data_IF_545189476872
#
_entry.id   IF_545189476872
#
_cell.length_a   1.000
_cell.length_b   1.000
_cell.length_c   1.000
_cell.angle_alpha   90.00
_cell.angle_beta   90.00
_cell.angle_gamma   90.00
#
_symmetry.space_group_name_H-M   'P 1'
#
loop_
_entity.id
_entity.type
_entity.pdbx_description
1 polymer ?
#
# COMPACT_ATOMS: atom_id res chain seq x y z
N UNK A 1 49.74 -25.90 21.79
CA UNK A 1 48.28 -25.74 21.77
C UNK A 1 47.77 -24.62 22.99
N UNK A 2 46.55 -24.16 22.02
CA UNK A 2 46.13 -22.78 22.27
C UNK A 2 44.92 -23.36 22.53
N UNK A 3 44.53 -23.21 24.22
CA UNK A 3 43.06 -23.14 24.88
C UNK A 3 42.42 -22.67 24.79
N UNK A 4 41.28 -23.02 24.02
CA UNK A 4 39.92 -22.54 23.41
C UNK A 4 39.24 -21.94 24.63
N UNK A 5 38.77 -21.03 24.80
CA UNK A 5 38.40 -20.58 25.89
C UNK A 5 36.53 -20.30 25.67
N UNK A 6 35.77 -21.94 25.69
CA UNK A 6 34.38 -22.00 25.91
C UNK A 6 33.95 -20.91 26.47
N UNK A 7 33.30 -19.85 25.91
CA UNK A 7 32.16 -18.90 26.56
C UNK A 7 31.40 -19.32 26.78
N UNK A 8 30.96 -19.35 27.94
CA UNK A 8 29.59 -19.45 29.19
C UNK A 8 28.29 -19.15 27.99
N UNK A 9 27.80 -20.07 27.86
CA UNK A 9 25.84 -19.65 27.29
C UNK A 9 25.64 -18.64 28.45
N UNK A 10 24.98 -17.45 27.71
CA UNK A 10 24.31 -16.06 28.93
C UNK A 10 22.98 -17.01 28.95
N UNK A 11 22.42 -16.87 30.58
CA UNK A 11 21.46 -17.16 31.16
C UNK A 11 20.20 -16.50 30.37
N UNK A 12 19.05 -17.80 29.98
CA UNK A 12 17.79 -16.84 29.18
C UNK A 12 17.06 -15.93 29.59
N UNK A 13 17.54 -15.27 31.17
CA UNK A 13 16.97 -14.28 31.48
C UNK A 13 17.41 -12.98 31.03
N UNK A 14 18.87 -13.12 31.28
CA UNK A 14 19.40 -11.90 30.67
C UNK A 14 19.09 -11.69 29.30
N UNK A 15 19.17 -13.09 28.37
CA UNK A 15 18.15 -12.35 26.69
C UNK A 15 16.80 -12.03 27.05
N UNK A 16 15.97 -12.32 27.57
CA UNK A 16 14.86 -11.88 27.84
C UNK A 16 14.86 -10.77 28.22
N UNK A 17 15.45 -10.27 29.37
CA UNK A 17 15.27 -8.82 29.77
C UNK A 17 15.95 -7.86 28.51
N UNK A 18 17.18 -8.14 27.76
CA UNK A 18 17.34 -7.27 26.37
C UNK A 18 16.67 -7.09 25.26
N UNK A 19 15.86 -8.45 25.13
CA UNK A 19 14.76 -8.25 24.00
C UNK A 19 13.49 -7.52 24.77
N UNK A 20 12.89 -7.41 26.03
CA UNK A 20 12.15 -6.53 26.12
C UNK A 20 12.51 -5.35 26.23
N UNK A 21 14.12 -5.01 26.61
CA UNK A 21 14.55 -3.63 26.27
C UNK A 21 14.26 -3.40 24.70
N UNK A 22 14.37 -4.02 24.14
CA UNK A 22 14.68 -3.75 22.75
C UNK A 22 13.56 -3.53 21.92
N UNK A 23 12.36 -4.21 22.77
CA UNK A 23 10.69 -4.22 22.46
C UNK A 23 10.55 -2.84 23.13
N UNK A 24 10.79 -2.79 23.95
CA UNK A 24 10.13 -1.39 24.89
C UNK A 24 10.87 -0.26 24.19
N UNK A 25 12.22 -0.41 23.33
CA UNK A 25 12.54 1.05 22.61
C UNK A 25 12.20 0.93 21.73
N UNK A 26 11.32 -0.33 20.40
CA UNK A 26 10.68 -0.43 19.17
C UNK A 26 9.55 0.15 19.30
N UNK A 27 8.88 -0.02 20.50
CA UNK A 27 7.34 0.04 20.61
C UNK A 27 7.12 1.94 21.67
N UNK A 28 8.15 2.24 21.79
CA UNK A 28 7.57 3.93 21.66
C UNK A 28 7.14 4.14 20.60
N UNK A 29 5.91 4.13 19.98
CA UNK A 29 5.43 4.74 19.67
C UNK A 29 6.29 6.63 19.55
N UNK A 30 6.80 6.97 19.20
CA UNK A 30 6.90 8.52 19.25
C UNK A 30 5.98 9.30 18.86
N UNK A 31 5.55 10.35 18.93
CA UNK A 31 5.01 11.07 18.04
C UNK A 31 5.15 11.43 16.68
N UNK A 32 3.92 11.37 16.32
CA UNK A 32 4.08 11.20 14.38
C UNK A 32 5.13 12.00 14.38
N UNK A 33 6.25 11.53 13.64
CA UNK A 33 6.90 12.41 12.96
C UNK A 33 6.52 13.72 12.27
N UNK A 34 7.02 15.06 12.62
CA UNK A 34 6.41 16.03 12.31
C UNK A 34 6.74 16.37 10.51
N UNK A 35 5.78 15.89 9.59
CA UNK A 35 6.19 15.83 8.31
C UNK A 35 6.13 16.78 7.33
N UNK A 36 6.30 17.51 6.19
CA UNK A 36 6.07 18.23 5.61
C UNK A 36 4.51 18.68 5.86
N UNK A 37 3.98 20.03 6.03
CA UNK A 37 2.73 20.22 6.51
C UNK A 37 2.49 20.36 4.51
N UNK A 38 1.21 20.23 4.35
CA UNK A 38 0.32 20.31 3.27
C UNK A 38 0.41 21.65 2.97
N UNK A 39 0.97 22.21 1.97
CA UNK A 39 0.50 23.58 1.10
C UNK A 39 -0.36 23.96 0.27
N UNK A 40 -0.89 25.14 0.07
CA UNK A 40 -1.72 26.11 -0.76
C UNK A 40 -1.01 25.32 -2.30
N UNK A 41 0.04 25.01 -2.63
CA UNK A 41 0.34 24.22 -4.02
C UNK A 41 -0.26 22.96 -4.52
N UNK A 42 -1.01 23.08 -4.80
CA UNK A 42 -1.52 21.91 -4.72
C UNK A 42 -0.48 20.66 -6.01
N UNK A 43 -0.18 21.41 -6.92
CA UNK A 43 0.87 20.50 -7.70
C UNK A 43 2.24 19.97 -6.80
N UNK A 44 2.77 20.94 -6.05
CA UNK A 44 4.08 20.65 -5.26
C UNK A 44 3.63 19.43 -4.27
N UNK A 45 2.19 19.77 -3.83
CA UNK A 45 1.79 18.14 -2.52
C UNK A 45 1.52 16.64 -3.66
N UNK A 46 0.86 16.76 -5.09
CA UNK A 46 1.27 16.23 -5.99
C UNK A 46 2.28 14.94 -6.46
N UNK A 47 3.16 16.21 -6.22
CA UNK A 47 4.77 15.69 -6.80
C UNK A 47 5.32 14.59 -5.91
N UNK A 48 5.24 15.73 -4.30
CA UNK A 48 5.36 15.31 -3.27
C UNK A 48 4.63 13.58 -2.65
N UNK A 49 3.66 13.21 -3.22
CA UNK A 49 2.78 12.30 -2.79
C UNK A 49 3.58 11.19 -4.11
N UNK A 50 3.61 11.64 -5.36
CA UNK A 50 4.05 10.93 -6.37
C UNK A 50 5.36 10.25 -5.93
N UNK A 51 6.17 10.74 -5.50
CA UNK A 51 7.64 10.55 -5.55
C UNK A 51 7.62 9.64 -4.60
N UNK A 52 7.00 10.01 -3.11
CA UNK A 52 6.89 9.15 -2.01
C UNK A 52 5.97 7.72 -2.41
N UNK A 53 4.85 7.84 -2.92
CA UNK A 53 3.74 6.47 -3.01
C UNK A 53 3.82 6.04 -4.34
N UNK A 54 3.82 7.25 -5.40
CA UNK A 54 3.42 7.12 -6.83
C UNK A 54 3.97 6.11 -7.05
N UNK A 55 5.28 5.45 -6.95
CA UNK A 55 5.91 5.04 -7.70
C UNK A 55 5.32 3.25 -7.78
N UNK A 56 4.15 3.18 -6.55
CA UNK A 56 3.86 1.59 -6.84
C UNK A 56 2.33 1.77 -7.69
N UNK A 57 2.07 0.77 -8.12
CA UNK A 57 1.17 0.50 -9.24
C UNK A 57 -0.08 0.27 -8.47
N UNK A 58 -0.33 -0.18 -6.59
CA UNK A 58 -1.14 -0.42 -6.40
C UNK A 58 -1.66 1.00 -5.46
N UNK A 59 -1.07 2.41 -5.93
CA UNK A 59 -1.87 3.53 -5.38
C UNK A 59 -2.48 4.11 -6.61
N UNK A 60 -3.64 5.03 -6.69
CA UNK A 60 -4.23 5.34 -7.81
C UNK A 60 -4.39 6.88 -7.07
N UNK A 61 -3.93 7.80 -8.05
CA UNK A 61 -3.96 9.54 -8.21
C UNK A 61 -5.86 9.60 -9.36
N UNK A 62 -6.51 9.76 -8.70
CA UNK A 62 -7.40 10.22 -9.79
C UNK A 62 -7.55 11.76 -9.65
N UNK A 63 -7.24 12.60 -10.72
CA UNK A 63 -7.53 13.75 -11.09
C UNK A 63 -8.65 13.77 -11.76
N UNK A 64 -9.75 15.09 -11.25
CA UNK A 64 -10.54 15.46 -12.34
C UNK A 64 -10.99 17.11 -11.43
N UNK A 65 -11.92 17.26 -12.16
CA UNK A 65 -12.46 18.50 -12.15
C UNK A 65 -13.91 18.62 -10.53
N UNK A 66 -13.42 19.68 -10.01
CA UNK A 66 -15.09 19.94 -8.89
C UNK A 66 -15.23 21.24 -9.40
N UNK A 67 -16.84 20.71 -9.92
CA UNK A 67 -17.78 21.75 -10.83
C UNK A 67 -18.13 22.83 -10.68
N UNK A 68 -17.41 24.03 -9.27
CA UNK A 68 -17.71 25.14 -8.53
C UNK A 68 -17.75 25.94 -10.26
N UNK A 69 -18.61 27.54 -9.56
CA UNK A 69 -18.69 28.63 -10.37
C UNK A 69 -17.33 29.01 -11.38
N UNK A 70 -16.24 28.65 -10.21
CA UNK A 70 -14.89 28.57 -10.70
C UNK A 70 -14.22 27.06 -10.18
N UNK A 71 -13.92 26.44 -11.54
CA UNK A 71 -13.76 25.40 -11.49
C UNK A 71 -12.20 24.74 -10.67
N UNK A 72 -12.31 23.99 -9.82
CA UNK A 72 -11.14 23.61 -8.99
C UNK A 72 -10.70 22.13 -9.10
N UNK A 73 -9.20 22.20 -9.51
CA UNK A 73 -8.91 21.13 -9.39
C UNK A 73 -8.48 19.99 -8.14
N UNK A 74 -8.93 18.55 -8.41
CA UNK A 74 -8.84 17.86 -7.29
C UNK A 74 -8.57 16.64 -7.53
N UNK A 75 -7.88 15.84 -6.19
CA UNK A 75 -7.34 14.77 -6.79
C UNK A 75 -7.43 13.75 -5.70
N UNK A 76 -8.39 12.50 -6.12
CA UNK A 76 -8.73 11.17 -4.91
C UNK A 76 -7.05 10.36 -4.93
N UNK A 77 -6.37 10.11 -4.18
CA UNK A 77 -5.42 9.09 -3.54
C UNK A 77 -5.94 8.00 -2.26
N UNK A 78 -5.48 7.15 -2.73
CA UNK A 78 -6.09 5.61 -2.25
C UNK A 78 -5.25 4.33 -2.54
N UNK A 79 -5.30 3.16 -2.17
CA UNK A 79 -4.72 2.08 -2.59
C UNK A 79 -5.76 1.32 -2.74
N UNK A 80 -5.59 0.44 -4.31
CA UNK A 80 -6.48 -0.63 -4.47
C UNK A 80 -6.27 -1.68 -4.17
N UNK A 81 -7.57 -1.93 -3.66
CA UNK A 81 -7.44 -3.60 -2.73
C UNK A 81 -7.82 -3.10 -1.46
N UNK A 82 -7.21 -1.79 -0.84
CA UNK A 82 -7.54 -1.73 0.80
C UNK A 82 -8.82 -1.08 0.53
N UNK A 83 -9.84 -0.56 -0.22
CA UNK A 83 -10.95 0.17 0.08
C UNK A 83 -12.23 -0.34 -0.52
N UNK A 84 -13.21 -0.13 -0.31
CA UNK A 84 -14.33 -0.13 -1.27
C UNK A 84 -14.71 0.72 -2.08
N UNK A 85 -14.41 0.14 -3.49
CA UNK A 85 -15.11 1.25 -4.87
C UNK A 85 -16.06 1.77 -4.51
N UNK A 86 -17.23 0.97 -4.63
CA UNK A 86 -18.34 1.44 -4.42
C UNK A 86 -18.99 2.41 -3.85
N UNK A 87 -17.90 2.89 -2.07
CA UNK A 87 -18.08 3.93 -1.31
C UNK A 87 -17.39 4.94 -2.30
N UNK A 88 -16.22 4.75 -2.75
CA UNK A 88 -15.57 6.05 -3.43
C UNK A 88 -16.30 6.82 -4.78
N UNK A 89 -16.67 5.30 -5.72
CA UNK A 89 -17.72 5.62 -6.62
C UNK A 89 -18.95 6.83 -6.15
N UNK A 90 -19.95 6.21 -5.62
CA UNK A 90 -21.22 6.65 -5.29
C UNK A 90 -21.21 7.73 -4.24
N UNK A 91 -20.55 7.83 -3.24
CA UNK A 91 -20.54 8.66 -2.07
C UNK A 91 -19.03 9.59 -1.90
N UNK A 92 -18.35 9.84 -2.97
CA UNK A 92 -17.24 10.72 -3.51
C UNK A 92 -17.12 11.01 -4.45
N UNK A 93 -16.69 10.34 -5.57
CA UNK A 93 -16.97 11.05 -6.74
C UNK A 93 -18.22 11.22 -7.54
N UNK A 94 -19.54 10.60 -7.61
CA UNK A 94 -20.30 10.96 -7.92
C UNK A 94 -21.11 12.62 -6.85
N UNK A 95 -21.15 12.72 -5.97
CA UNK A 95 -21.47 13.73 -4.86
C UNK A 95 -20.75 14.85 -5.43
N UNK A 96 -19.36 15.15 -6.02
CA UNK A 96 -18.60 15.85 -6.26
C UNK A 96 -18.69 16.14 -7.57
N UNK A 97 -18.54 15.63 -8.35
CA UNK A 97 -19.05 15.43 -9.80
C UNK A 97 -20.57 15.79 -10.13
N UNK A 98 -21.68 15.35 -10.09
CA UNK A 98 -23.03 15.89 -9.90
C UNK A 98 -23.29 17.26 -9.44
N UNK A 99 -22.15 17.85 -8.39
CA UNK A 99 -22.74 18.72 -7.71
C UNK A 99 -23.32 20.18 -8.19
N UNK A 100 -24.35 20.61 -7.76
CA UNK A 100 -24.88 21.76 -8.32
C UNK A 100 -24.43 22.80 -8.04
N UNK A 101 -23.44 23.71 -8.42
CA UNK A 101 -22.91 24.88 -7.38
C UNK A 101 -24.23 26.16 -7.40
N UNK A 102 -25.07 26.13 -7.98
CA UNK A 102 -25.99 26.86 -8.44
C UNK A 102 -26.63 27.70 -7.21
N UNK A 103 -27.31 27.08 -6.08
CA UNK A 103 -28.77 26.36 -5.48
C UNK A 103 -27.72 26.55 -3.83
N UNK A 104 -25.79 26.73 -3.80
CA UNK A 104 -25.11 26.90 -3.17
C UNK A 104 -24.60 28.10 -2.76
N UNK A 105 -24.82 29.36 -2.48
CA UNK A 105 -24.17 30.60 -1.94
C UNK A 105 -22.84 30.77 -1.44
N UNK A 106 -22.47 29.58 0.09
CA UNK A 106 -20.76 29.01 -0.20
C UNK A 106 -20.21 28.70 -1.28
N UNK A 107 -20.27 27.87 -2.19
CA UNK A 107 -19.59 27.34 -3.64
C UNK A 107 -19.02 29.08 -3.89
N UNK A 108 -19.64 30.40 -3.76
CA UNK A 108 -18.58 31.34 -4.56
C UNK A 108 -17.74 31.91 -3.77
N UNK A 109 -17.66 31.51 -2.36
CA UNK A 109 -16.50 31.33 -1.73
C UNK A 109 -15.59 30.29 -1.51
N UNK A 110 -14.29 30.63 -2.09
CA UNK A 110 -13.44 29.62 -1.81
C UNK A 110 -12.77 29.31 -0.51
N UNK A 111 -12.75 30.15 0.41
CA UNK A 111 -12.36 30.11 2.29
C UNK A 111 -12.91 28.79 2.85
N UNK A 112 -12.32 28.27 2.94
CA UNK A 112 -12.39 27.12 3.48
C UNK A 112 -12.96 25.77 3.19
N UNK A 113 -12.79 25.79 1.63
CA UNK A 113 -13.60 24.91 0.69
C UNK A 113 -13.25 23.63 0.94
N UNK A 114 -12.41 23.19 2.10
CA UNK A 114 -11.99 21.60 2.62
C UNK A 114 -13.54 21.52 3.29
N UNK A 115 -13.70 22.28 4.30
CA UNK A 115 -14.92 22.12 5.42
C UNK A 115 -15.94 22.58 5.04
N UNK A 116 -16.20 23.52 3.69
CA UNK A 116 -17.84 23.40 2.63
C UNK A 116 -18.19 22.04 2.50
N UNK A 117 -16.75 21.43 1.46
CA UNK A 117 -17.04 19.86 0.68
C UNK A 117 -17.72 18.89 2.13
N UNK A 118 -16.47 18.92 3.21
CA UNK A 118 -17.19 18.07 4.55
C UNK A 118 -18.38 18.01 4.24
N UNK A 119 -18.74 19.13 4.88
CA UNK A 119 -20.02 19.40 5.38
C UNK A 119 -21.41 19.94 4.64
N UNK A 120 -20.90 19.84 3.49
CA UNK A 120 -22.49 20.21 2.11
C UNK A 120 -22.31 19.05 1.29
N UNK A 121 -21.05 18.18 0.97
CA UNK A 121 -20.77 17.34 -0.37
C UNK A 121 -20.88 16.21 -0.38
N UNK A 122 -19.78 15.99 0.95
CA UNK A 122 -19.64 14.33 0.75
C UNK A 122 -20.64 13.59 1.61
N UNK A 123 -21.19 12.67 1.03
CA UNK A 123 -22.05 11.38 1.88
C UNK A 123 -21.54 10.54 2.62
N UNK A 124 -20.24 10.73 3.14
CA UNK A 124 -19.65 9.73 3.81
C UNK A 124 -20.02 9.83 5.46
N UNK A 125 -19.68 9.01 6.48
CA UNK A 125 -20.00 9.26 7.81
C UNK A 125 -18.99 9.97 8.27
N UNK A 126 -17.76 9.39 7.55
CA UNK A 126 -16.38 9.68 8.43
C UNK A 126 -15.38 10.63 7.51
N UNK A 127 -15.27 11.52 8.10
CA UNK A 127 -14.28 12.35 7.16
C UNK A 127 -13.49 13.57 8.35
N UNK A 128 -12.13 13.29 8.14
CA UNK A 128 -11.48 14.19 9.05
C UNK A 128 -10.54 15.37 8.31
N UNK A 129 -10.49 16.21 8.13
CA UNK A 129 -9.40 17.26 7.80
C UNK A 129 -7.61 16.74 8.40
N UNK A 130 -6.78 16.51 7.55
CA UNK A 130 -5.45 16.50 7.46
C UNK A 130 -4.60 17.34 6.52
N UNK A 131 -3.61 18.14 7.57
CA UNK A 131 -2.64 18.90 7.23
C UNK A 131 -1.17 18.66 7.29
N UNK A 132 -1.07 17.41 7.47
CA UNK A 132 0.48 16.61 7.65
C UNK A 132 0.38 15.49 6.49
N UNK A 133 1.04 16.10 5.55
CA UNK A 133 1.77 15.11 5.02
C UNK A 133 2.14 13.57 5.22
N UNK A 134 2.64 13.42 6.28
CA UNK A 134 3.06 11.75 6.74
C UNK A 134 1.81 11.44 7.01
N UNK A 135 0.74 11.67 8.20
CA UNK A 135 0.00 11.30 8.64
C UNK A 135 -1.07 10.76 7.14
N UNK A 136 -1.44 11.41 6.34
CA UNK A 136 -1.90 11.18 5.12
C UNK A 136 -1.54 10.38 4.07
N UNK A 137 -0.65 10.11 4.08
CA UNK A 137 0.10 9.00 3.59
C UNK A 137 -0.15 8.00 4.52
N UNK A 138 0.12 7.99 6.12
CA UNK A 138 -0.41 6.52 6.75
C UNK A 138 -1.98 6.36 6.84
N UNK A 139 -2.68 7.48 6.43
CA UNK A 139 -3.70 6.70 6.19
C UNK A 139 -4.02 6.04 4.94
N UNK A 140 -3.89 6.76 4.03
CA UNK A 140 -3.79 6.23 2.43
C UNK A 140 -3.77 4.27 2.59
N UNK A 141 -2.12 4.42 3.39
CA UNK A 141 -1.87 3.27 3.56
C UNK A 141 -2.53 2.29 4.26
N UNK A 142 -3.66 2.94 5.02
CA UNK A 142 -4.48 2.19 5.75
C UNK A 142 -5.87 1.94 5.06
N UNK A 143 -5.85 2.35 3.86
CA UNK A 143 -7.24 1.90 3.25
C UNK A 143 -7.99 3.10 3.43
N UNK A 144 -7.77 4.11 3.60
CA UNK A 144 -8.79 5.92 3.78
C UNK A 144 -8.14 5.86 2.18
N UNK A 145 -9.31 6.83 1.76
CA UNK A 145 -8.78 8.17 0.82
C UNK A 145 -8.38 9.48 1.12
N UNK A 146 -7.69 9.85 0.46
CA UNK A 146 -7.45 11.73 0.08
C UNK A 146 -8.00 12.20 -0.64
N UNK A 147 -8.63 13.09 -0.31
CA UNK A 147 -9.33 14.05 -1.39
C UNK A 147 -8.72 15.66 -1.54
N UNK A 148 -7.36 15.73 -1.70
CA UNK A 148 -7.11 17.01 -1.90
C UNK A 148 -7.70 18.19 -3.17
N UNK A 149 -7.92 19.18 -2.94
CA UNK A 149 -8.71 20.77 -3.16
C UNK A 149 -7.09 21.75 -3.86
N UNK A 150 -7.17 22.02 -4.86
CA UNK A 150 -6.61 23.18 -5.39
C UNK A 150 -6.67 24.65 -4.23
N UNK A 151 -6.05 25.00 -3.87
CA UNK A 151 -5.80 25.99 -3.10
C UNK A 151 -5.91 25.65 -1.40
N UNK A 152 -6.05 24.57 -1.34
CA UNK A 152 -6.42 24.55 0.01
C UNK A 152 -4.93 23.76 0.79
N UNK A 153 -5.10 23.56 2.02
CA UNK A 153 -3.97 23.61 2.85
C UNK A 153 -3.78 22.38 3.70
N UNK A 154 -5.01 21.55 3.50
CA UNK A 154 -6.04 20.63 4.05
C UNK A 154 -6.59 19.62 3.21
N UNK A 155 -6.43 18.18 3.33
CA UNK A 155 -6.64 17.39 3.07
C UNK A 155 -8.05 16.72 3.55
N UNK A 156 -8.66 16.24 3.08
CA UNK A 156 -10.09 15.43 3.58
C UNK A 156 -9.61 14.03 3.21
N UNK A 157 -9.55 13.47 4.82
CA UNK A 157 -9.80 12.31 5.03
C UNK A 157 -10.79 11.09 4.87
N UNK A 158 -11.10 10.52 4.24
CA UNK A 158 -12.42 9.72 3.87
C UNK A 158 -12.28 7.96 4.61
N UNK A 159 -13.18 7.96 5.54
CA UNK A 159 -13.05 6.49 5.63
C UNK A 159 -13.67 5.52 4.58
N UNK A 160 -13.04 4.84 3.63
CA UNK A 160 -13.51 4.21 2.79
C UNK A 160 -12.81 2.39 3.03
N UNK A 161 -12.04 2.10 4.13
CA UNK A 161 -12.30 1.07 4.38
C UNK A 161 -12.34 -0.38 4.01
N UNK A 162 -12.58 -0.74 3.09
CA UNK A 162 -13.25 -2.09 2.63
C UNK A 162 -12.61 -2.92 1.95
N UNK A 163 -12.62 -4.07 2.17
CA UNK A 163 -11.95 -5.15 1.11
C UNK A 163 -12.71 -6.65 1.62
N UNK A 164 -12.97 -7.06 0.49
CA UNK A 164 -13.76 -8.05 0.32
C UNK A 164 -13.83 -8.97 0.85
N UNK A 165 -14.25 -9.78 1.86
CA UNK A 165 -14.18 -11.12 3.00
C UNK A 165 -14.49 -12.24 2.02
N UNK A 166 -14.34 -12.00 1.16
CA UNK A 166 -14.69 -13.41 0.04
C UNK A 166 -13.19 -14.35 0.07
N UNK A 167 -13.77 -15.57 0.91
CA UNK A 167 -13.23 -16.39 1.11
C UNK A 167 -11.13 -16.68 1.07
N UNK A 168 -10.77 -15.85 2.23
CA UNK A 168 -9.71 -15.81 2.49
C UNK A 168 -9.90 -17.52 3.57
N UNK A 169 -9.59 -18.58 2.80
CA UNK A 169 -9.86 -19.12 3.07
C UNK A 169 -8.11 -20.49 3.63
N UNK A 170 -7.96 -21.53 4.18
CA UNK A 170 -6.57 -21.29 5.26
C UNK A 170 -6.19 -22.50 3.80
N UNK A 171 -4.87 -22.02 3.31
CA UNK A 171 -4.04 -22.76 2.96
C UNK A 171 -3.97 -24.59 2.84
N UNK A 172 -4.50 -24.81 2.05
CA UNK A 172 -4.96 -26.48 2.19
C UNK A 172 -3.09 -27.38 2.22
N UNK A 173 -2.63 -26.70 1.94
CA UNK A 173 -0.81 -27.30 1.61
C UNK A 173 0.17 -26.72 2.92
N UNK A 174 -0.25 -25.85 3.31
CA UNK A 174 0.50 -25.18 4.60
C UNK A 174 -0.36 -24.58 5.60
N UNK A 175 -0.99 -25.90 6.07
CA UNK A 175 -2.21 -25.68 7.31
C UNK A 175 -1.38 -25.27 9.02
N UNK A 176 -1.49 -23.69 9.45
CA UNK A 176 -0.90 -23.71 10.40
C UNK A 176 -0.96 -23.95 11.61
N UNK A 177 -0.47 -24.63 12.67
CA UNK A 177 -0.96 -25.77 13.79
C UNK A 177 -1.41 -24.46 14.83
N UNK A 178 -0.23 -23.20 14.54
CA UNK A 178 -0.45 -21.94 15.43
C UNK A 178 -0.14 -20.69 14.59
N UNK A 179 -0.85 -19.51 14.82
CA UNK A 179 -0.44 -18.64 13.99
C UNK A 179 -1.81 -18.03 12.29
N UNK A 180 -1.68 -16.77 11.64
CA UNK A 180 -2.65 -16.99 11.44
C UNK A 180 -2.65 -17.62 10.14
N UNK A 181 -4.67 -17.84 9.73
CA UNK A 181 -4.58 -18.87 8.33
C UNK A 181 -4.88 -18.23 7.20
N UNK A 182 -4.34 -17.20 7.60
CA UNK A 182 -4.66 -16.54 5.77
C UNK A 182 -3.83 -16.85 4.51
N UNK A 183 -4.42 -17.15 3.87
CA UNK A 183 -3.29 -17.77 2.28
C UNK A 183 -3.54 -16.97 1.57
N UNK A 184 -2.78 -16.75 0.61
CA UNK A 184 -2.89 -16.02 -1.12
C UNK A 184 -4.17 -16.68 -1.46
N UNK A 185 -4.83 -16.42 -2.95
CA UNK A 185 -6.06 -16.25 -3.29
C UNK A 185 -5.60 -15.96 -4.71
N UNK A 186 -6.36 -16.87 -6.29
CA UNK A 186 -5.93 -16.41 -7.11
C UNK A 186 -6.16 -14.89 -7.59
N UNK A 187 -6.57 -13.83 -6.84
CA UNK A 187 -6.84 -12.85 -7.24
C UNK A 187 -5.81 -11.83 -7.00
N UNK A 188 -4.60 -11.37 -7.72
CA UNK A 188 -3.47 -10.98 -7.36
C UNK A 188 -3.74 -9.34 -6.12
N UNK A 189 -4.35 -8.91 -7.13
CA UNK A 189 -5.05 -7.13 -6.33
C UNK A 189 -5.69 -8.18 -4.25
N UNK A 190 -6.37 -9.04 -3.99
CA UNK A 190 -6.46 -9.55 -3.41
C UNK A 190 -5.11 -9.76 -2.16
N UNK A 191 -3.70 -10.37 -2.80
CA UNK A 191 -2.82 -10.86 -2.48
C UNK A 191 -2.48 -9.56 -1.89
N UNK A 192 -2.06 -8.61 -2.77
CA UNK A 192 -1.16 -6.98 -2.40
C UNK A 192 -1.83 -6.66 -1.46
N UNK A 193 -2.94 -6.59 -1.51
CA UNK A 193 -3.22 -5.88 -0.92
C UNK A 193 -3.56 -6.67 0.98
N UNK A 194 -3.57 -7.98 1.09
CA UNK A 194 -3.45 -8.55 2.12
C UNK A 194 -1.85 -8.46 2.88
N UNK A 195 -0.76 -8.17 1.90
CA UNK A 195 0.62 -7.96 2.19
C UNK A 195 0.77 -6.31 2.55
N UNK A 196 -0.16 -5.47 1.88
CA UNK A 196 -0.35 -3.85 2.56
C UNK A 196 -1.04 -3.94 3.69
N UNK A 197 -1.76 -5.00 4.56
CA UNK A 197 -1.91 -4.85 5.60
C UNK A 197 -1.10 -5.11 6.64
N UNK A 198 -0.51 -5.91 6.30
CA UNK A 198 1.06 -5.94 7.33
C UNK A 198 2.18 -5.22 7.39
N UNK A 199 2.16 -4.34 6.42
CA UNK A 199 3.68 -3.60 5.90
C UNK A 199 3.04 -2.46 5.22
N UNK A 200 2.85 -1.23 6.54
CA UNK A 200 2.14 -0.14 6.33
C UNK A 200 3.46 1.24 5.67
N UNK A 201 4.39 0.57 5.25
CA UNK A 201 5.57 1.36 4.45
C UNK A 201 5.01 1.98 3.53
N UNK A 202 5.25 3.28 3.66
CA UNK A 202 5.56 4.24 2.07
C UNK A 202 6.79 4.00 1.11
N UNK A 203 8.15 2.81 1.74
CA UNK A 203 8.84 2.47 0.51
C UNK A 203 8.43 0.70 0.29
N UNK A 204 6.80 0.09 0.81
CA UNK A 204 6.57 -1.09 0.01
C UNK A 204 6.37 -0.40 -1.47
N UNK A 205 6.84 -1.35 -2.53
CA UNK A 205 7.05 -1.20 -3.49
C UNK A 205 6.11 -2.19 -4.09
N UNK A 206 5.00 -2.26 -5.12
CA UNK A 206 4.58 -3.03 -6.40
C UNK A 206 4.76 -2.89 -7.30
N UNK A 207 5.47 -3.61 -7.86
CA UNK A 207 5.46 -3.83 -9.47
C UNK A 207 4.34 -4.77 -9.90
N UNK A 208 3.60 -4.24 -11.01
CA UNK A 208 2.92 -5.28 -11.58
C UNK A 208 3.42 -5.07 -13.10
N UNK A 209 2.95 -6.76 -13.35
CA UNK A 209 3.67 -6.91 -15.15
C UNK A 209 3.01 -8.03 -15.43
N UNK A 210 2.43 -8.50 -16.76
CA UNK A 210 2.00 -9.50 -17.58
C UNK A 210 3.41 -10.14 -18.17
N UNK A 211 2.96 -11.26 -17.76
CA UNK A 211 3.75 -12.77 -18.44
C UNK A 211 3.16 -13.41 -19.03
N UNK A 212 3.63 -14.15 -20.02
CA UNK A 212 2.74 -14.96 -20.92
C UNK A 212 2.80 -14.02 -21.90
N UNK A 213 2.29 -14.45 -23.34
CA UNK A 213 2.30 -14.57 -24.89
C UNK A 213 0.83 -14.25 -25.09
N UNK A 214 0.74 -15.25 -24.55
CA UNK A 214 -1.51 -15.52 -25.02
C UNK A 214 -2.38 -15.36 -23.20
N UNK A 215 -1.79 -16.29 -22.41
CA UNK A 215 -2.00 -16.28 -20.98
C UNK A 215 -2.00 -14.81 -20.70
N UNK A 216 -1.42 -13.35 -20.67
CA UNK A 216 -0.87 -12.66 -20.23
C UNK A 216 -1.31 -12.17 -18.61
N UNK A 217 -0.91 -13.43 -17.85
CA UNK A 217 -0.70 -13.11 -16.41
C UNK A 217 -0.10 -12.69 -15.50
N UNK A 218 -1.68 -12.02 -14.86
CA UNK A 218 -0.61 -10.53 -13.87
C UNK A 218 -0.01 -10.94 -12.90
N UNK A 219 1.45 -10.66 -13.17
CA UNK A 219 2.54 -10.86 -12.10
C UNK A 219 2.80 -9.86 -11.30
N UNK A 220 2.77 -9.74 -9.64
CA UNK A 220 3.36 -8.94 -8.96
C UNK A 220 5.15 -8.90 -8.45
N UNK A 221 5.70 -7.92 -8.40
CA UNK A 221 6.96 -8.06 -7.91
C UNK A 221 6.89 -7.18 -6.56
N UNK A 222 6.85 -7.60 -5.38
CA UNK A 222 7.06 -7.06 -4.17
C UNK A 222 7.96 -6.49 -3.23
N UNK A 223 8.38 -6.02 -2.97
CA UNK A 223 9.41 -5.54 -1.91
C UNK A 223 10.01 -3.78 -0.91
N UNK A 224 10.63 -4.12 0.06
CA UNK A 224 10.49 -2.89 0.53
C UNK A 224 11.88 -2.25 -0.01
N UNK A 225 11.93 -0.98 -0.56
CA UNK A 225 12.89 -0.32 -1.46
C UNK A 225 13.65 0.32 -0.49
N UNK A 226 14.04 0.33 0.93
CA UNK A 226 15.30 0.71 1.53
C UNK A 226 15.54 -0.39 2.04
N UNK A 227 15.01 -1.80 2.02
CA UNK A 227 15.83 -3.38 2.28
C UNK A 227 16.34 -3.96 1.06
N UNK A 228 15.88 -3.63 0.26
CA UNK A 228 16.08 -5.26 -1.10
C UNK A 228 17.25 -4.71 -1.44
N UNK A 229 18.14 -5.23 -2.12
CA UNK A 229 18.88 -5.26 -3.04
C UNK A 229 18.81 -4.30 -3.97
N UNK A 230 19.27 -3.20 -4.71
CA UNK A 230 18.40 -3.00 -6.07
C UNK A 230 19.20 -3.52 -7.48
N UNK A 231 20.24 -4.14 -7.33
CA UNK A 231 20.51 -4.97 -7.98
C UNK A 231 19.65 -6.49 -8.53
N UNK A 232 19.56 -6.94 -7.35
CA UNK A 232 18.50 -8.63 -7.21
C UNK A 232 17.43 -7.83 -7.59
N UNK A 233 16.44 -7.19 -7.13
CA UNK A 233 15.49 -6.43 -7.79
C UNK A 233 15.56 -6.27 -9.26
N UNK A 234 16.73 -5.37 -9.89
CA UNK A 234 16.61 -5.39 -11.17
C UNK A 234 17.00 -6.73 -12.31
N UNK A 235 17.51 -7.21 -11.70
CA UNK A 235 17.78 -8.78 -12.19
C UNK A 235 16.71 -9.61 -12.59
N UNK A 236 15.81 -9.60 -10.92
CA UNK A 236 14.49 -10.26 -10.92
C UNK A 236 13.62 -9.57 -12.25
N UNK A 237 13.24 -8.73 -12.20
CA UNK A 237 12.11 -7.75 -12.98
C UNK A 237 13.03 -8.27 -14.71
N UNK A 238 14.46 -7.99 -14.69
CA UNK A 238 14.65 -8.41 -16.31
C UNK A 238 15.10 -9.65 -16.20
N UNK A 239 14.78 -10.76 -15.72
CA UNK A 239 14.36 -12.24 -15.93
C UNK A 239 13.15 -12.81 -16.18
N UNK A 240 11.99 -12.21 -15.53
CA UNK A 240 10.97 -11.99 -15.73
C UNK A 240 10.36 -11.37 -16.84
N UNK A 241 11.14 -10.24 -16.73
CA UNK A 241 10.52 -9.55 -18.67
C UNK A 241 11.12 -10.28 -20.04
N UNK A 242 12.12 -11.28 -19.48
CA UNK A 242 12.45 -12.17 -20.43
C UNK A 242 11.75 -13.48 -21.21
N UNK A 243 10.88 -13.86 -20.20
CA UNK A 243 9.94 -14.88 -20.20
C UNK A 243 8.93 -15.04 -21.08
N UNK A 244 9.21 -15.60 -22.23
CA UNK A 244 8.42 -15.73 -24.13
C UNK A 244 8.06 -17.11 -23.72
N UNK A 245 6.74 -17.48 -22.75
CA UNK A 245 6.16 -18.21 -23.40
C UNK A 245 4.64 -18.54 -23.52
N UNK A 246 3.73 -19.23 -23.82
CA UNK A 246 2.61 -19.08 -24.28
C UNK A 246 1.62 -18.50 -23.10
N UNK A 247 1.62 -19.57 -21.67
CA UNK A 247 0.70 -18.82 -20.76
C UNK A 247 1.66 -19.39 -19.59
N UNK A 248 1.36 -18.79 -18.24
CA UNK A 248 1.96 -18.91 -16.74
C UNK A 248 0.77 -19.18 -15.88
N UNK A 249 0.71 -20.92 -15.91
CA UNK A 249 -0.24 -21.48 -15.11
C UNK A 249 -0.19 -21.11 -13.44
N UNK A 250 1.25 -21.54 -13.01
CA UNK A 250 1.55 -21.85 -11.84
C UNK A 250 3.03 -21.02 -11.25
N UNK A 251 3.17 -20.66 -10.42
CA UNK A 251 4.24 -20.02 -9.70
C UNK A 251 5.51 -20.61 -10.18
N UNK A 252 5.38 -22.04 -10.46
CA UNK A 252 6.65 -22.86 -10.26
C UNK A 252 7.41 -22.80 -12.02
N UNK A 253 6.38 -22.00 -12.85
CA UNK A 253 7.18 -22.19 -13.94
C UNK A 253 7.82 -20.61 -14.19
N UNK A 254 8.02 -19.53 -13.11
CA UNK A 254 8.38 -18.87 -12.92
C UNK A 254 9.46 -18.97 -11.96
N UNK A 255 9.70 -19.67 -10.76
CA UNK A 255 10.73 -20.36 -10.54
C UNK A 255 12.09 -20.24 -11.30
N UNK A 256 11.31 -21.24 -12.11
CA UNK A 256 12.53 -22.18 -13.04
C UNK A 256 12.86 -20.92 -13.71
N UNK A 257 12.66 -19.96 -14.14
CA UNK A 257 13.00 -18.51 -15.06
C UNK A 257 13.96 -17.89 -14.10
N UNK A 258 13.62 -17.40 -12.97
CA UNK A 258 13.97 -17.03 -11.48
C UNK A 258 15.58 -17.25 -11.43
N UNK A 259 15.44 -18.81 -10.73
CA UNK A 259 16.31 -19.05 -10.59
C UNK A 259 17.79 -19.27 -11.12
N UNK A 260 18.76 -19.26 -10.90
CA UNK A 260 19.83 -19.25 -11.22
C UNK A 260 20.67 -20.35 -11.47
N UNK A 261 20.12 -21.45 -10.89
CA UNK A 261 20.57 -23.05 -10.66
C UNK A 261 19.41 -23.99 -10.52
N UNK A 262 18.63 -24.45 -11.57
CA UNK A 262 17.60 -24.40 -11.53
C UNK A 262 17.52 -26.48 -10.74
N UNK A 263 18.99 -26.96 -11.34
CA UNK A 263 19.31 -28.16 -10.97
C UNK A 263 20.27 -28.66 -9.98
N UNK A 264 19.78 -27.12 -8.71
CA UNK A 264 20.83 -27.77 -7.23
C UNK A 264 20.00 -28.54 -6.77
N UNK A 265 20.57 -29.08 -5.55
CA UNK A 265 19.87 -29.71 -4.72
C UNK A 265 19.53 -28.92 -3.63
N UNK A 266 19.84 -27.57 -3.41
CA UNK A 266 19.84 -26.81 -2.26
C UNK A 266 18.71 -26.11 -3.29
N UNK A 267 17.33 -25.37 -3.22
CA UNK A 267 16.70 -24.70 -3.88
C UNK A 267 17.06 -22.97 -3.08
N UNK A 268 17.25 -21.97 -4.22
CA UNK A 268 17.62 -20.88 -3.68
C UNK A 268 16.40 -19.41 -3.91
N UNK A 269 15.57 -20.34 -4.32
CA UNK A 269 13.75 -19.86 -3.96
C UNK A 269 12.92 -20.20 -3.20
N UNK A 270 12.20 -19.83 -2.41
CA UNK A 270 11.03 -20.52 -1.34
C UNK A 270 9.62 -20.02 -1.96
N UNK A 271 8.85 -21.26 -2.16
CA UNK A 271 7.40 -21.02 -2.18
C UNK A 271 6.47 -20.86 -1.58
N UNK A 272 5.20 -19.98 -1.26
CA UNK A 272 4.73 -20.43 0.17
C UNK A 272 3.32 -19.81 -0.23
N UNK A 273 1.72 -20.32 0.16
CA UNK A 273 1.10 -19.36 0.06
C UNK A 273 0.36 -18.92 1.03
N UNK A 274 1.39 -18.62 2.28
CA UNK A 274 0.96 -18.26 3.42
C UNK A 274 1.27 -16.38 3.10
N UNK A 275 0.60 -15.90 3.56
CA UNK A 275 1.16 -14.16 3.89
C UNK A 275 1.94 -14.51 5.38
N UNK A 276 1.82 -14.24 5.89
CA UNK A 276 2.66 -14.30 7.29
C UNK A 276 4.15 -14.93 6.91
N UNK A 277 4.65 -15.47 6.20
CA UNK A 277 5.44 -15.74 5.75
C UNK A 277 6.57 -14.69 4.97
N UNK A 278 5.86 -14.60 3.48
CA UNK A 278 6.17 -13.04 3.10
C UNK A 278 6.24 -11.88 3.50
N UNK A 279 5.98 -11.53 4.35
CA UNK A 279 5.66 -10.65 5.17
C UNK A 279 6.71 -10.46 6.63
#
# INVERSE_FOLDING_TARGET
MKKRSFRRARPVAEFRKEKAKKERAGNEGGPPQEGPALTTDFTANINYLKERIGVSNDVVFREFVFPLPEPVQAVLIFVDGLITKDTINEYILLSLTTFEAKEADWAKDRRNLAEKVKDHVLAINEVSLESNLTLMITAILSGETALLLEGEDRALICNTRGWEHRGIEEPSTEAAVRGPRVGFNEILRSNTAQVRRWIRDPDLRVKTMKIGLRSQTDVALVYLETVANPELVAAVEERLKKIEIDGVVESAYLQEYIEDRPYSLFPTLQTTERVDRVV
#
